data_IF_170275717264
#
_entry.id   IF_170275717264
#
_cell.length_a   1.000
_cell.length_b   1.000
_cell.length_c   1.000
_cell.angle_alpha   90.00
_cell.angle_beta   90.00
_cell.angle_gamma   90.00
#
_symmetry.space_group_name_H-M   'P 1'
#
loop_
_entity.id
_entity.type
_entity.pdbx_description
1 polymer ?
#
# COMPACT_ATOMS: atom_id res chain seq x y z
N UNK A 1 -5.48 11.74 41.32
CA UNK A 1 -5.55 10.15 41.36
C UNK A 1 -4.56 9.84 41.14
N UNK A 2 -4.87 7.92 41.74
CA UNK A 2 -4.08 7.23 41.99
C UNK A 2 -3.58 6.14 41.42
N UNK A 3 -2.55 5.17 41.36
CA UNK A 3 -2.79 4.44 40.00
C UNK A 3 -3.41 3.23 40.13
N UNK A 4 -4.03 3.00 41.43
CA UNK A 4 -4.98 2.27 41.87
C UNK A 4 -6.62 2.50 41.21
N UNK A 5 -6.44 3.39 41.05
CA UNK A 5 -7.87 4.22 40.63
C UNK A 5 -8.02 3.90 39.27
N UNK A 6 -7.14 3.53 38.19
CA UNK A 6 -7.01 3.57 37.16
C UNK A 6 -7.56 2.08 36.55
N UNK A 7 -8.39 2.12 35.88
CA UNK A 7 -9.62 0.93 35.97
C UNK A 7 -10.29 1.59 34.59
N UNK A 8 -11.14 0.45 33.74
CA UNK A 8 -11.74 0.65 32.86
C UNK A 8 -13.01 1.70 32.85
N UNK A 9 -13.30 2.49 32.01
CA UNK A 9 -14.18 3.43 32.20
C UNK A 9 -14.22 4.86 32.80
N UNK A 10 -13.28 4.36 33.79
CA UNK A 10 -12.68 5.40 35.30
C UNK A 10 -12.45 7.15 34.42
N UNK A 11 -12.72 8.00 35.09
CA UNK A 11 -12.21 9.57 34.33
C UNK A 11 -10.69 9.77 34.63
N UNK A 12 -9.88 9.47 34.16
CA UNK A 12 -8.59 10.29 34.24
C UNK A 12 -8.42 11.37 34.44
N UNK A 13 -7.26 12.29 34.73
CA UNK A 13 -7.01 13.47 35.87
C UNK A 13 -6.76 14.86 34.32
N UNK A 14 -7.61 14.29 33.53
CA UNK A 14 -7.88 14.92 32.34
C UNK A 14 -9.44 15.38 32.11
N UNK A 15 -9.84 14.32 32.77
CA UNK A 15 -11.36 14.62 32.27
C UNK A 15 -11.78 13.50 31.49
N UNK A 16 -10.80 12.87 31.01
CA UNK A 16 -10.67 11.84 29.74
C UNK A 16 -11.58 10.76 30.34
N UNK A 17 -12.39 9.25 29.66
CA UNK A 17 -12.72 8.37 29.96
C UNK A 17 -11.79 7.61 29.73
N UNK A 18 -11.04 6.39 30.17
CA UNK A 18 -10.48 5.15 29.95
C UNK A 18 -11.03 4.25 29.18
N UNK A 19 -11.01 4.17 28.51
CA UNK A 19 -11.86 2.53 27.23
C UNK A 19 -10.92 1.83 27.32
N UNK A 20 -9.52 1.72 27.31
CA UNK A 20 -8.54 0.37 27.60
C UNK A 20 -7.62 0.85 28.32
N UNK A 21 -7.26 -0.45 29.35
CA UNK A 21 -6.00 -0.41 30.67
C UNK A 21 -5.17 -1.58 29.98
N UNK A 22 -3.93 -1.27 28.99
CA UNK A 22 -2.92 -2.10 28.10
C UNK A 22 -1.91 -3.03 29.47
N UNK A 23 -1.67 -2.15 30.61
CA UNK A 23 -0.54 -2.53 31.38
C UNK A 23 -0.61 -1.74 32.89
N UNK A 24 -1.05 -2.26 34.02
CA UNK A 24 -1.20 -1.79 35.50
C UNK A 24 -0.14 -1.94 36.50
N UNK A 25 0.46 -1.78 37.03
CA UNK A 25 1.22 -2.36 37.59
C UNK A 25 1.33 -1.25 39.09
N UNK A 26 0.78 -1.56 40.49
CA UNK A 26 0.49 -0.71 41.27
C UNK A 26 1.69 -0.53 41.99
N UNK A 27 2.27 0.43 43.05
CA UNK A 27 1.77 1.47 42.78
C UNK A 27 2.95 2.37 41.95
N UNK A 28 3.56 1.80 40.85
CA UNK A 28 4.30 1.79 40.34
C UNK A 28 4.11 3.17 39.01
N UNK A 29 2.75 2.07 37.80
CA UNK A 29 2.67 2.57 36.73
C UNK A 29 1.46 1.97 36.00
N UNK A 30 0.52 3.18 35.53
CA UNK A 30 -0.50 2.32 34.58
C UNK A 30 -0.72 2.95 32.91
N UNK A 31 -0.53 2.06 32.03
CA UNK A 31 -0.72 2.14 30.62
C UNK A 31 -2.27 2.05 30.25
N UNK A 32 -2.76 3.35 30.07
CA UNK A 32 -4.33 3.33 29.38
C UNK A 32 -4.53 3.91 28.22
N UNK A 33 -5.37 3.65 27.56
CA UNK A 33 -5.97 4.92 26.38
C UNK A 33 -7.55 4.86 26.97
N UNK A 34 -7.30 6.35 26.31
CA UNK A 34 -8.72 7.47 25.95
C UNK A 34 -9.07 7.54 24.65
N UNK A 35 -10.47 8.75 24.47
CA UNK A 35 -10.40 8.42 23.27
C UNK A 35 -10.19 8.97 22.19
N UNK A 36 -8.74 9.92 22.80
CA UNK A 36 -7.98 11.14 22.01
C UNK A 36 -6.43 10.16 21.86
N UNK A 37 -6.27 9.36 22.70
CA UNK A 37 -4.86 8.87 22.81
C UNK A 37 -4.29 7.81 24.19
N UNK A 38 -3.40 7.58 23.72
CA UNK A 38 -2.64 6.37 24.73
C UNK A 38 -1.74 7.35 25.62
N UNK A 39 -1.84 7.33 27.16
CA UNK A 39 -1.36 7.68 28.00
C UNK A 39 -0.43 6.89 29.24
N UNK A 40 0.26 7.45 29.97
CA UNK A 40 0.70 6.82 31.30
C UNK A 40 0.50 7.41 32.38
N UNK A 41 0.17 6.85 33.52
CA UNK A 41 0.07 7.27 34.57
C UNK A 41 1.54 7.39 35.27
N UNK A 42 1.87 7.79 35.79
CA UNK A 42 3.25 8.00 36.45
C UNK A 42 3.04 7.01 38.16
N UNK A 43 4.21 6.73 38.49
CA UNK A 43 4.13 6.40 40.32
C UNK A 43 3.28 7.07 40.99
N UNK A 44 2.55 6.87 42.14
CA UNK A 44 2.24 7.64 43.29
C UNK A 44 3.74 7.81 43.99
N UNK A 45 5.12 7.53 44.08
CA UNK A 45 5.81 7.73 44.91
C UNK A 45 6.51 9.11 43.77
N UNK A 46 6.75 10.09 44.31
CA UNK A 46 7.26 11.49 43.72
C UNK A 46 8.60 11.39 43.25
N UNK A 47 9.69 10.48 43.70
CA UNK A 47 10.90 10.42 43.32
C UNK A 47 10.80 9.06 42.05
N UNK A 48 9.98 8.45 41.86
CA UNK A 48 10.06 7.61 40.89
C UNK A 48 9.76 8.53 39.49
N UNK A 49 8.50 8.84 39.97
CA UNK A 49 7.27 9.71 39.51
C UNK A 49 8.01 10.85 38.30
N UNK A 50 9.11 11.76 39.23
CA UNK A 50 9.72 13.18 38.69
C UNK A 50 10.91 11.98 37.49
N UNK A 51 11.59 10.81 37.45
CA UNK A 51 12.23 10.38 36.90
C UNK A 51 11.38 9.61 35.28
N UNK A 52 9.92 8.98 35.57
CA UNK A 52 9.53 8.68 34.73
C UNK A 52 8.90 9.62 33.61
N UNK A 53 8.50 10.50 34.35
CA UNK A 53 8.33 11.88 33.63
C UNK A 53 9.50 12.94 32.63
N UNK A 54 10.75 12.61 33.02
CA UNK A 54 11.48 12.93 32.22
C UNK A 54 11.82 12.06 30.84
N UNK A 55 11.65 10.91 31.55
CA UNK A 55 11.84 9.63 30.48
C UNK A 55 10.82 9.86 29.32
N UNK A 56 9.38 10.24 29.54
CA UNK A 56 8.02 10.49 29.05
C UNK A 56 8.40 11.72 28.15
N UNK A 57 9.04 12.68 28.59
CA UNK A 57 9.25 13.62 28.03
C UNK A 57 10.05 13.85 26.70
N UNK A 58 11.14 13.20 26.65
CA UNK A 58 12.37 12.94 25.83
C UNK A 58 11.20 12.18 24.66
N UNK A 59 10.13 10.94 24.95
CA UNK A 59 9.56 10.68 23.93
C UNK A 59 8.10 11.62 23.25
N UNK A 60 7.78 12.81 24.01
CA UNK A 60 6.85 13.32 23.94
C UNK A 60 6.45 13.24 22.33
N UNK A 61 7.47 14.60 21.59
CA UNK A 61 7.50 14.20 20.33
C UNK A 61 7.42 13.46 19.51
N UNK A 62 8.30 12.42 19.62
CA UNK A 62 7.64 10.89 18.65
C UNK A 62 6.11 10.51 19.03
N UNK A 63 5.74 10.57 19.87
CA UNK A 63 4.33 10.45 20.44
C UNK A 63 3.35 11.28 19.84
N UNK A 64 3.51 12.76 19.28
CA UNK A 64 2.86 13.57 18.95
C UNK A 64 2.85 13.05 17.63
N UNK A 65 3.60 13.14 16.51
CA UNK A 65 3.72 12.28 15.28
C UNK A 65 2.71 11.27 15.29
N UNK A 66 3.07 10.08 16.03
CA UNK A 66 2.34 9.03 15.55
C UNK A 66 1.11 9.20 15.92
N UNK A 67 0.43 10.07 16.83
CA UNK A 67 -0.61 10.42 17.65
C UNK A 67 -1.43 11.35 15.73
N UNK A 68 -1.27 12.09 15.72
CA UNK A 68 -1.29 13.13 14.44
C UNK A 68 -1.46 11.69 13.44
N UNK A 69 -0.51 11.40 12.67
CA UNK A 69 -0.74 9.62 12.03
C UNK A 69 -1.74 8.65 12.05
N UNK A 70 -1.94 8.62 13.75
CA UNK A 70 -3.01 7.30 13.71
C UNK A 70 -4.89 8.11 13.86
N UNK A 71 -4.67 9.59 14.00
CA UNK A 71 -6.22 10.36 14.64
C UNK A 71 -7.08 10.14 13.31
N UNK A 72 -6.96 10.21 11.66
CA UNK A 72 -7.81 9.71 10.64
C UNK A 72 -8.56 8.87 10.93
N UNK A 73 -7.42 7.36 11.50
CA UNK A 73 -7.78 6.32 11.70
C UNK A 73 -9.04 5.87 12.52
N UNK A 74 -8.75 6.72 13.72
CA UNK A 74 -9.15 6.65 14.95
C UNK A 74 -10.68 7.71 14.90
N UNK A 75 -10.59 8.22 14.29
CA UNK A 75 -12.17 9.25 13.75
C UNK A 75 -12.83 8.63 12.75
N UNK A 76 -11.58 7.90 11.94
CA UNK A 76 -12.33 6.61 10.88
C UNK A 76 -13.90 6.34 10.99
N UNK A 77 -14.71 6.38 9.99
CA UNK A 77 -16.22 5.92 9.99
C UNK A 77 -16.40 4.16 9.78
N UNK A 78 -14.75 4.04 9.31
CA UNK A 78 -15.01 1.93 8.78
C UNK A 78 -14.39 1.28 10.25
N UNK A 79 -14.86 0.86 10.92
CA UNK A 79 -14.60 -0.24 11.87
C UNK A 79 -12.84 -1.06 11.58
N UNK A 80 -12.78 -1.05 10.30
CA UNK A 80 -11.63 -1.76 9.84
C UNK A 80 -10.43 -0.43 10.44
N UNK A 81 -10.73 0.70 10.30
CA UNK A 81 -9.99 1.84 10.40
C UNK A 81 -9.63 1.38 12.07
N UNK A 82 -10.72 2.06 12.82
CA UNK A 82 -10.94 1.83 14.35
C UNK A 82 -9.54 0.70 14.67
N UNK A 83 -9.93 -0.74 14.24
CA UNK A 83 -9.20 -1.32 14.59
C UNK A 83 -7.58 -1.67 14.18
N UNK A 84 -7.33 -0.56 13.32
CA UNK A 84 -6.14 -0.49 12.78
C UNK A 84 -5.23 0.47 14.01
N UNK A 85 -6.39 1.59 13.90
CA UNK A 85 -5.45 2.29 15.46
C UNK A 85 -5.30 1.59 16.51
N UNK A 86 -6.11 0.84 17.04
CA UNK A 86 -6.53 0.08 18.12
C UNK A 86 -4.85 -0.60 18.10
N UNK A 87 -4.43 -1.28 16.83
CA UNK A 87 -3.42 -2.23 16.70
C UNK A 87 -2.05 -1.23 16.85
N UNK A 88 -1.74 -0.19 16.30
CA UNK A 88 -0.81 0.49 16.76
C UNK A 88 -1.11 1.60 17.93
N UNK A 89 -2.01 1.56 18.77
CA UNK A 89 -1.92 2.19 20.13
C UNK A 89 -1.44 1.06 20.90
N UNK A 90 -1.68 -0.36 20.99
CA UNK A 90 -1.24 -0.84 21.72
C UNK A 90 0.27 -0.99 21.48
N UNK A 91 0.91 -0.87 20.56
CA UNK A 91 2.61 -1.42 20.15
C UNK A 91 2.99 0.14 20.94
N UNK A 92 2.15 1.11 20.93
CA UNK A 92 2.65 2.65 21.67
C UNK A 92 2.81 2.11 23.02
N UNK A 93 1.50 1.04 23.33
CA UNK A 93 1.52 1.05 25.04
C UNK A 93 2.44 0.59 25.45
N UNK A 94 2.82 -0.61 24.77
CA UNK A 94 4.36 -1.41 24.97
C UNK A 94 5.43 -0.40 25.13
N UNK A 95 5.71 0.05 24.41
CA UNK A 95 6.74 1.27 24.62
C UNK A 95 6.31 2.24 25.71
N UNK A 96 5.69 2.46 25.66
CA UNK A 96 5.17 3.13 26.89
C UNK A 96 5.79 2.40 27.98
N UNK A 97 5.26 1.55 28.51
CA UNK A 97 5.53 0.51 29.86
C UNK A 97 7.05 0.21 29.60
N UNK A 98 7.84 -0.43 28.30
CA UNK A 98 9.22 0.14 28.39
C UNK A 98 10.22 1.06 28.85
N UNK A 99 9.52 2.02 28.92
CA UNK A 99 10.41 3.81 29.36
C UNK A 99 9.76 3.46 30.81
N UNK A 100 8.51 2.92 31.01
CA UNK A 100 8.21 3.22 32.33
C UNK A 100 9.48 2.01 33.36
N UNK A 101 9.90 1.08 32.58
CA UNK A 101 10.75 0.41 33.38
C UNK A 101 12.07 0.68 33.07
N UNK A 102 12.48 2.00 32.90
CA UNK A 102 13.78 2.50 32.58
C UNK A 102 15.07 2.31 31.40
N UNK A 103 13.99 1.52 30.64
CA UNK A 103 14.67 1.11 29.26
C UNK A 103 13.98 2.14 27.67
N UNK A 104 14.86 3.23 28.30
CA UNK A 104 14.26 4.21 27.49
C UNK A 104 14.98 3.83 26.10
N UNK A 105 16.28 3.29 25.52
CA UNK A 105 16.55 3.24 24.37
C UNK A 105 15.34 2.16 23.21
N UNK A 106 14.93 0.98 24.00
CA UNK A 106 14.27 0.13 23.47
C UNK A 106 12.54 0.91 22.92
N UNK A 107 12.17 1.48 24.17
CA UNK A 107 11.24 2.32 24.42
C UNK A 107 11.19 3.03 22.78
N UNK A 108 12.30 3.73 22.35
CA UNK A 108 12.37 4.91 21.80
C UNK A 108 12.58 4.03 20.51
N UNK A 109 13.50 2.94 20.28
CA UNK A 109 13.10 2.07 18.72
C UNK A 109 12.39 1.73 18.80
N UNK A 110 11.10 1.17 19.51
CA UNK A 110 9.65 0.41 18.95
C UNK A 110 8.63 1.60 18.58
N UNK A 111 8.66 2.89 19.27
CA UNK A 111 8.47 4.30 18.94
C UNK A 111 8.21 4.56 17.13
N UNK A 112 9.42 4.52 17.01
CA UNK A 112 10.18 4.81 15.33
C UNK A 112 9.82 3.37 14.53
N UNK A 113 9.51 2.17 14.97
CA UNK A 113 9.67 1.27 14.19
C UNK A 113 8.14 1.20 14.20
N UNK A 114 6.95 1.80 15.08
CA UNK A 114 5.71 2.21 15.27
C UNK A 114 4.89 3.21 14.12
N UNK A 115 6.05 4.31 14.06
CA UNK A 115 6.05 5.43 13.12
C UNK A 115 6.20 5.19 11.76
N UNK A 116 7.57 3.99 11.81
CA UNK A 116 7.60 3.88 9.43
C UNK A 116 6.32 2.63 9.24
N UNK A 117 6.08 1.73 10.55
CA UNK A 117 4.95 1.04 10.02
C UNK A 117 3.85 1.84 9.35
N UNK A 118 3.86 2.52 10.23
CA UNK A 118 1.97 3.98 9.75
C UNK A 118 2.17 4.18 8.78
N UNK A 119 3.66 5.28 8.84
CA UNK A 119 3.96 5.55 7.23
C UNK A 119 4.04 4.60 6.20
N UNK A 120 4.61 3.46 6.27
CA UNK A 120 4.22 2.24 4.71
C UNK A 120 3.06 1.90 4.50
N UNK A 121 2.30 1.26 5.61
CA UNK A 121 0.76 1.89 5.59
C UNK A 121 -0.31 2.49 5.02
N UNK A 122 0.33 3.63 5.48
CA UNK A 122 -0.32 4.65 4.68
C UNK A 122 0.06 5.21 3.16
N UNK A 123 1.55 4.68 3.05
CA UNK A 123 1.98 4.75 1.36
C UNK A 123 1.49 4.28 0.67
N UNK A 124 1.44 2.88 1.10
CA UNK A 124 0.41 1.54 0.63
C UNK A 124 -0.86 1.77 0.19
N UNK A 125 -2.19 2.28 1.10
CA UNK A 125 -2.88 2.82 0.71
C UNK A 125 -3.05 3.51 0.18
N UNK A 126 -2.42 5.03 -0.24
CA UNK A 126 -2.42 5.53 -1.23
C UNK A 126 -1.91 5.21 -2.47
N UNK A 127 -1.23 4.31 -2.50
CA UNK A 127 -0.54 3.26 -4.12
C UNK A 127 -2.11 2.83 -4.27
N UNK A 128 -2.69 2.00 -3.68
CA UNK A 128 -3.81 1.51 -3.41
C UNK A 128 -4.99 2.31 -4.51
N UNK A 129 -5.33 3.63 -3.52
CA UNK A 129 -6.33 4.40 -4.02
C UNK A 129 -5.90 4.99 -5.61
N UNK A 130 -4.69 5.28 -5.18
CA UNK A 130 -4.27 5.61 -6.56
C UNK A 130 -4.57 4.63 -8.03
N UNK A 131 -4.21 3.67 -7.87
CA UNK A 131 -4.77 2.33 -8.95
C UNK A 131 -6.00 2.15 -9.12
N UNK A 132 -6.85 2.31 -8.14
CA UNK A 132 -8.25 1.83 -7.92
C UNK A 132 -8.72 3.34 -8.76
N UNK A 133 -8.50 4.91 -8.68
CA UNK A 133 -8.94 5.66 -9.27
C UNK A 133 -8.63 5.24 -10.75
N UNK A 134 -7.31 4.63 -11.25
CA UNK A 134 -7.02 5.02 -12.58
C UNK A 134 -7.53 3.58 -13.28
N UNK A 135 -7.93 2.90 -12.79
CA UNK A 135 -9.01 1.74 -12.97
C UNK A 135 -10.36 2.26 -13.15
N UNK A 136 -10.82 2.63 -12.43
CA UNK A 136 -11.96 3.38 -12.65
C UNK A 136 -12.33 4.38 -13.82
N UNK A 137 -11.49 5.61 -14.35
CA UNK A 137 -10.95 6.03 -15.14
C UNK A 137 -11.28 4.95 -16.25
N UNK A 138 -10.01 3.99 -16.78
CA UNK A 138 -10.35 3.31 -17.60
C UNK A 138 -11.77 2.79 -18.21
N UNK A 139 -12.06 1.86 -17.06
CA UNK A 139 -13.25 1.28 -17.12
C UNK A 139 -14.70 2.83 -17.34
N UNK A 140 -14.52 3.64 -16.94
CA UNK A 140 -15.66 4.55 -17.78
C UNK A 140 -14.72 5.13 -19.05
N UNK A 141 -13.71 5.35 -19.24
CA UNK A 141 -13.54 5.68 -20.98
C UNK A 141 -13.83 4.56 -21.59
N UNK A 142 -13.62 2.81 -21.59
CA UNK A 142 -13.57 2.37 -22.18
C UNK A 142 -15.39 1.90 -22.33
N UNK A 143 -16.24 1.79 -21.06
CA UNK A 143 -17.81 2.21 -21.20
C UNK A 143 -18.20 3.74 -22.34
N UNK A 144 -17.65 4.62 -22.24
CA UNK A 144 -17.98 6.11 -23.14
C UNK A 144 -17.41 5.20 -24.88
N UNK A 145 -16.47 4.56 -25.04
CA UNK A 145 -15.93 4.34 -26.30
C UNK A 145 -17.04 2.84 -26.86
N UNK A 146 -17.47 2.04 -25.68
CA UNK A 146 -18.22 1.18 -26.12
C UNK A 146 -19.65 1.69 -26.69
N UNK A 147 -20.28 2.58 -26.05
CA UNK A 147 -21.28 3.04 -26.12
C UNK A 147 -21.16 4.30 -27.63
N UNK A 148 -20.52 4.86 -27.42
CA UNK A 148 -19.66 5.61 -28.93
C UNK A 148 -19.41 4.39 -30.05
N UNK A 149 -19.21 3.43 -30.22
CA UNK A 149 -19.23 2.45 -30.96
C UNK A 149 -20.01 1.47 -31.36
N UNK A 150 -21.27 1.45 -30.11
CA UNK A 150 -22.56 0.63 -30.31
C UNK A 150 -23.27 1.10 -31.92
N UNK A 151 -23.97 0.03 -32.24
CA UNK A 151 -24.98 0.54 -33.80
C UNK A 151 -26.40 1.03 -32.64
N UNK A 152 -26.54 1.29 -31.77
CA UNK A 152 -28.09 2.41 -31.18
C UNK A 152 -27.43 3.01 -31.24
N UNK A 153 -26.75 3.88 -30.50
CA UNK A 153 -25.61 5.05 -30.42
C UNK A 153 -25.37 5.82 -31.91
N UNK A 154 -24.66 5.18 -32.80
CA UNK A 154 -24.99 5.18 -34.37
C UNK A 154 -26.12 5.57 -35.30
N UNK A 155 -26.79 4.47 -35.39
CA UNK A 155 -27.83 4.59 -35.58
C UNK A 155 -29.24 5.71 -35.14
N UNK A 156 -28.86 5.85 -33.68
CA UNK A 156 -29.33 7.43 -33.25
C UNK A 156 -29.01 8.76 -33.90
N UNK A 157 -27.48 9.09 -33.65
CA UNK A 157 -26.84 10.11 -33.36
C UNK A 157 -26.01 10.48 -34.97
N UNK A 158 -25.59 9.60 -35.57
CA UNK A 158 -25.15 9.36 -37.30
C UNK A 158 -25.70 9.60 -37.97
N UNK A 159 -26.30 10.44 -38.83
CA UNK A 159 -26.22 10.32 -40.47
C UNK A 159 -25.26 10.46 -41.60
N UNK A 160 -23.96 10.30 -40.38
CA UNK A 160 -22.83 10.29 -41.38
C UNK A 160 -22.03 8.68 -41.29
N UNK A 161 -22.01 8.67 -42.56
CA UNK A 161 -21.45 7.05 -42.95
C UNK A 161 -20.05 7.00 -42.75
N UNK A 162 -19.22 7.61 -41.74
CA UNK A 162 -17.76 7.67 -41.94
C UNK A 162 -16.78 7.24 -40.93
N UNK A 163 -16.10 5.85 -41.46
CA UNK A 163 -15.76 4.75 -40.73
C UNK A 163 -14.75 5.57 -39.50
N UNK A 164 -15.07 5.68 -38.24
CA UNK A 164 -14.56 6.15 -37.16
C UNK A 164 -14.31 4.81 -36.23
N UNK A 165 -14.31 3.65 -36.93
CA UNK A 165 -14.14 2.50 -35.68
C UNK A 165 -12.76 2.18 -35.88
N UNK A 166 -11.60 2.59 -36.16
CA UNK A 166 -10.22 2.37 -36.35
C UNK A 166 -9.98 3.39 -35.04
N UNK A 167 -10.05 4.55 -34.96
CA UNK A 167 -10.04 5.56 -33.86
C UNK A 167 -10.20 5.51 -33.47
N UNK A 168 -11.64 5.09 -32.71
CA UNK A 168 -12.00 4.44 -30.84
C UNK A 168 -11.32 3.05 -30.23
N UNK A 169 -11.07 2.33 -31.56
CA UNK A 169 -10.22 1.39 -31.08
C UNK A 169 -8.90 1.54 -30.35
N UNK A 170 -8.08 2.56 -30.98
CA UNK A 170 -7.29 3.14 -31.01
C UNK A 170 -6.86 4.46 -29.77
N UNK A 171 -7.81 4.62 -29.48
CA UNK A 171 -8.37 5.54 -28.37
C UNK A 171 -8.67 4.38 -27.01
N UNK A 172 -9.39 3.22 -27.03
CA UNK A 172 -9.05 1.99 -25.89
C UNK A 172 -8.11 1.52 -25.45
N UNK A 173 -7.10 1.16 -26.93
CA UNK A 173 -5.96 0.29 -26.42
C UNK A 173 -5.32 1.71 -26.02
N UNK A 174 -4.99 2.88 -26.42
CA UNK A 174 -4.26 3.67 -25.76
C UNK A 174 -4.39 3.90 -24.16
N UNK A 175 -5.42 4.18 -23.79
CA UNK A 175 -5.76 4.09 -22.38
C UNK A 175 -5.44 3.04 -21.72
N UNK A 176 -5.77 1.64 -22.26
CA UNK A 176 -4.93 0.37 -21.46
C UNK A 176 -3.75 0.42 -21.48
N UNK A 177 -2.84 0.93 -22.79
CA UNK A 177 -1.61 0.94 -22.31
C UNK A 177 -1.36 2.08 -21.48
N UNK A 178 -1.06 3.26 -21.34
CA UNK A 178 -1.41 3.87 -20.33
C UNK A 178 -2.02 3.38 -18.91
N UNK A 179 -2.39 2.55 -18.38
CA UNK A 179 -3.18 2.03 -17.47
C UNK A 179 -1.82 1.08 -17.24
N UNK A 180 -1.44 0.24 -17.84
CA UNK A 180 -0.21 -0.74 -17.28
C UNK A 180 0.55 -0.52 -17.30
N UNK A 181 1.14 1.23 -17.57
CA UNK A 181 1.98 1.70 -17.79
C UNK A 181 2.03 2.70 -16.00
N UNK A 182 1.04 3.03 -15.70
CA UNK A 182 0.62 2.93 -14.15
C UNK A 182 1.24 1.95 -13.51
N UNK A 183 0.30 0.92 -13.83
CA UNK A 183 0.60 -0.04 -12.79
C UNK A 183 1.70 -0.83 -12.68
N UNK A 184 2.87 -0.65 -13.59
CA UNK A 184 4.27 -1.12 -13.26
C UNK A 184 4.76 0.54 -12.85
N UNK A 185 4.55 1.61 -13.20
CA UNK A 185 5.23 2.81 -12.42
C UNK A 185 4.80 2.87 -11.02
N UNK A 186 4.21 2.03 -10.27
CA UNK A 186 3.11 2.25 -9.33
C UNK A 186 4.36 2.02 -7.83
N UNK A 187 4.98 1.05 -8.16
CA UNK A 187 6.33 0.78 -6.81
C UNK A 187 7.21 1.99 -6.44
N UNK A 188 7.56 2.91 -7.76
CA UNK A 188 8.64 4.07 -7.38
C UNK A 188 8.32 5.26 -7.23
N UNK A 189 6.80 5.15 -7.12
CA UNK A 189 5.71 6.46 -6.92
C UNK A 189 5.78 7.10 -5.29
N UNK A 190 6.10 8.08 -5.22
CA UNK A 190 6.17 8.86 -4.00
C UNK A 190 5.06 9.41 -4.21
N UNK A 191 3.87 8.51 -3.66
CA UNK A 191 2.42 9.30 -3.55
C UNK A 191 2.66 10.02 -2.28
N UNK A 192 2.34 11.19 -1.99
CA UNK A 192 2.28 11.88 -0.71
C UNK A 192 0.96 11.73 -0.82
N UNK A 193 1.23 10.96 0.78
CA UNK A 193 0.01 10.03 2.01
C UNK A 193 -1.45 10.56 2.05
N UNK A 194 -1.00 11.86 2.41
CA UNK A 194 -1.75 12.52 3.60
C UNK A 194 -2.61 13.78 3.39
N UNK A 195 -2.54 14.75 2.43
CA UNK A 195 -3.22 15.85 2.10
C UNK A 195 -3.79 16.51 1.16
N UNK A 196 -3.86 15.38 -0.20
CA UNK A 196 -4.43 15.53 -1.40
C UNK A 196 -4.51 14.51 -2.06
N UNK A 197 -5.46 13.69 -1.76
CA UNK A 197 -6.56 12.66 -2.64
C UNK A 197 -7.17 13.03 -3.75
N UNK A 198 -7.40 14.39 -3.92
CA UNK A 198 -7.90 14.99 -5.06
C UNK A 198 -6.87 15.28 -6.19
N UNK A 199 -5.62 15.38 -5.72
CA UNK A 199 -4.42 16.03 -6.87
C UNK A 199 -4.18 14.63 -7.19
N UNK A 200 -4.07 13.36 -6.60
CA UNK A 200 -3.65 12.03 -6.69
C UNK A 200 -4.62 11.83 -7.67
N UNK A 201 -5.91 11.77 -7.54
CA UNK A 201 -6.67 10.86 -8.11
C UNK A 201 -7.06 12.14 -9.86
N UNK A 202 -6.64 12.98 -9.73
CA UNK A 202 -6.68 14.05 -10.93
C UNK A 202 -5.64 13.35 -11.75
N UNK A 203 -4.27 13.55 -11.18
CA UNK A 203 -3.48 12.97 -12.26
C UNK A 203 -3.40 11.68 -12.43
N UNK A 204 -4.35 10.64 -11.34
CA UNK A 204 -4.27 9.66 -12.02
C UNK A 204 -5.26 9.45 -13.36
N UNK A 205 -6.41 10.36 -13.58
CA UNK A 205 -7.28 10.46 -14.42
C UNK A 205 -6.78 11.16 -15.95
N UNK A 206 -5.54 11.73 -15.22
CA UNK A 206 -5.62 12.83 -16.31
C UNK A 206 -4.50 12.08 -17.33
N UNK A 207 -3.44 10.90 -16.62
CA UNK A 207 -2.78 10.03 -16.98
C UNK A 207 -3.70 9.08 -18.13
N UNK A 208 -4.79 8.69 -17.87
CA UNK A 208 -5.44 7.71 -18.66
C UNK A 208 -5.83 8.39 -20.03
N UNK A 209 -6.48 9.74 -19.75
CA UNK A 209 -6.68 10.46 -20.64
C UNK A 209 -5.60 11.57 -21.80
N UNK A 210 -4.52 11.51 -21.46
CA UNK A 210 -3.17 12.07 -22.02
C UNK A 210 -2.65 10.83 -23.35
N UNK A 211 -2.78 9.70 -22.66
CA UNK A 211 -2.90 8.08 -23.58
C UNK A 211 -4.32 8.16 -24.34
N UNK A 212 -4.96 8.14 -24.40
CA UNK A 212 -5.92 7.95 -25.17
C UNK A 212 -5.70 9.23 -26.23
N UNK A 213 -5.17 10.24 -26.09
CA UNK A 213 -5.51 11.19 -26.80
C UNK A 213 -4.03 10.93 -27.65
N UNK A 214 -2.97 10.50 -27.00
CA UNK A 214 -1.94 10.42 -27.56
C UNK A 214 -1.54 9.26 -28.91
N UNK A 215 -2.77 7.93 -28.36
CA UNK A 215 -2.85 6.72 -29.18
C UNK A 215 -3.81 7.32 -30.18
N UNK A 216 -4.65 8.35 -30.43
CA UNK A 216 -5.87 8.94 -31.27
C UNK A 216 -4.73 9.92 -32.30
N UNK A 217 -4.07 10.77 -31.62
CA UNK A 217 -3.45 11.26 -32.40
C UNK A 217 -1.82 10.39 -33.36
N UNK A 218 -0.78 10.30 -32.76
CA UNK A 218 -0.85 8.93 -33.34
C UNK A 218 -1.52 7.88 -34.60
N UNK A 219 -2.29 7.64 -34.36
CA UNK A 219 -3.38 6.75 -35.60
C UNK A 219 -3.63 8.05 -36.72
N UNK A 220 -4.07 9.43 -36.34
CA UNK A 220 -4.18 10.18 -37.33
C UNK A 220 -2.82 10.61 -38.44
N UNK A 221 -1.71 10.53 -37.49
CA UNK A 221 -0.46 11.33 -37.62
C UNK A 221 0.28 10.29 -38.76
N UNK A 222 -0.24 8.47 -38.54
CA UNK A 222 0.11 7.17 -39.25
C UNK A 222 -0.84 7.50 -40.79
N UNK A 223 -2.55 7.54 -40.20
CA UNK A 223 -3.20 8.01 -41.76
C UNK A 223 -2.91 8.98 -42.33
N UNK A 224 -2.30 10.51 -42.23
CA UNK A 224 -2.01 11.40 -42.56
C UNK A 224 -1.21 10.98 -43.57
N UNK A 225 -0.15 10.06 -43.25
CA UNK A 225 1.33 10.04 -43.99
C UNK A 225 2.10 10.75 -43.86
N UNK A 226 2.12 11.55 -42.43
CA UNK A 226 3.02 12.74 -42.02
C UNK A 226 4.30 11.64 -41.03
N UNK A 227 3.74 10.81 -40.78
CA UNK A 227 5.02 9.91 -39.97
C UNK A 227 5.01 8.19 -40.91
N UNK A 228 6.20 8.26 -41.43
CA UNK A 228 6.47 6.73 -42.18
C UNK A 228 5.74 5.58 -41.34
N UNK A 229 5.20 5.05 -42.24
CA UNK A 229 4.21 3.78 -41.43
C UNK A 229 5.19 2.52 -40.84
N UNK A 230 5.67 2.73 -39.72
CA UNK A 230 6.20 1.62 -39.57
C UNK A 230 6.02 -0.07 -39.85
N UNK A 231 7.37 -0.24 -40.55
CA UNK A 231 7.51 -1.85 -41.29
C UNK A 231 7.42 -2.58 -40.25
N UNK A 232 7.07 -4.02 -39.70
CA UNK A 232 6.99 -4.86 -38.61
C UNK A 232 7.23 -6.12 -39.62
N UNK A 233 8.42 -6.49 -39.49
CA UNK A 233 9.02 -7.60 -40.06
C UNK A 233 9.01 -7.41 -42.16
N UNK A 234 8.69 -8.18 -43.08
CA UNK A 234 8.48 -7.98 -43.97
C UNK A 234 6.76 -7.50 -44.66
N UNK A 235 6.03 -6.52 -44.17
CA UNK A 235 4.89 -5.85 -44.15
C UNK A 235 5.00 -4.23 -43.77
N UNK A 236 4.50 -3.57 -44.80
CA UNK A 236 3.85 -2.13 -44.29
C UNK A 236 3.21 -2.18 -43.86
N UNK A 237 2.58 -0.80 -42.84
CA UNK A 237 1.34 -0.83 -42.45
C UNK A 237 0.80 -0.08 -43.62
N UNK A 238 0.33 -0.26 -44.38
CA UNK A 238 -0.93 0.06 -44.95
C UNK A 238 -2.66 -0.03 -44.79
N UNK A 239 -2.68 1.72 -44.14
CA UNK A 239 -4.02 1.90 -43.28
C UNK A 239 -5.34 1.97 -44.35
N UNK A 240 -4.79 2.40 -45.56
CA UNK A 240 -5.80 2.73 -46.69
C UNK A 240 -6.04 1.80 -47.63
N UNK A 241 -5.15 0.51 -47.43
CA UNK A 241 -5.58 -0.45 -48.62
C UNK A 241 -6.81 -1.29 -47.64
N UNK A 242 -8.09 -1.20 -48.51
CA UNK A 242 -9.63 -1.02 -48.43
C UNK A 242 -9.62 -2.85 -48.93
N UNK A 243 -9.09 -3.41 -48.85
CA UNK A 243 -8.82 -4.93 -48.93
C UNK A 243 -8.58 -5.32 -47.45
N UNK A 244 -9.66 -6.32 -47.07
CA UNK A 244 -9.77 -7.08 -45.40
C UNK A 244 -8.49 -7.49 -45.47
N UNK A 245 -7.88 -7.40 -44.85
CA UNK A 245 -6.15 -7.87 -44.12
C UNK A 245 -6.53 -7.70 -42.92
N UNK A 246 -7.00 -9.15 -42.04
CA UNK A 246 -7.28 -9.09 -41.07
C UNK A 246 -6.55 -8.61 -39.60
N UNK A 247 -5.69 -8.30 -40.40
CA UNK A 247 -4.45 -7.62 -39.09
C UNK A 247 -4.25 -6.32 -39.15
N UNK A 248 -4.96 -5.40 -39.78
CA UNK A 248 -5.33 -3.87 -39.19
C UNK A 248 -5.45 -3.33 -37.84
N UNK A 249 -6.80 -4.01 -37.73
CA UNK A 249 -6.92 -3.72 -36.14
C UNK A 249 -5.84 -4.23 -35.37
N UNK A 250 -4.97 -5.27 -34.95
CA UNK A 250 -4.31 -5.78 -34.23
C UNK A 250 -2.77 -4.76 -34.20
N UNK A 251 -2.66 -4.67 -35.49
CA UNK A 251 -1.51 -3.16 -35.57
C UNK A 251 -1.78 -2.10 -34.51
N UNK A 252 -3.00 -1.28 -34.62
CA UNK A 252 -3.91 -0.56 -34.57
C UNK A 252 -3.77 -0.60 -32.83
N UNK A 253 -4.08 -1.63 -31.98
CA UNK A 253 -4.09 -1.87 -30.88
C UNK A 253 -2.48 -1.64 -30.42
N UNK A 254 -1.78 -2.38 -31.19
CA UNK A 254 -0.55 -2.69 -31.06
C UNK A 254 0.38 -1.26 -30.31
N UNK A 255 0.18 -0.39 -31.73
CA UNK A 255 0.39 1.03 -31.76
C UNK A 255 0.09 1.90 -31.19
N UNK A 256 -1.49 1.99 -30.52
CA UNK A 256 -1.79 2.79 -29.60
C UNK A 256 -1.43 2.49 -28.51
N UNK A 257 -1.62 1.10 -28.22
CA UNK A 257 -1.05 0.39 -26.98
C UNK A 257 0.24 1.38 -25.84
N UNK A 258 1.20 0.93 -27.12
CA UNK A 258 2.53 1.32 -27.10
C UNK A 258 2.62 2.86 -27.16
N UNK A 259 1.74 3.21 -27.80
CA UNK A 259 1.37 5.13 -27.18
C UNK A 259 1.19 5.58 -26.35
N UNK A 260 -0.12 4.70 -25.52
CA UNK A 260 -0.57 4.96 -24.36
C UNK A 260 0.39 4.60 -22.99
N UNK A 261 1.07 3.57 -23.25
CA UNK A 261 1.97 2.86 -22.38
C UNK A 261 3.38 3.85 -22.19
N UNK A 262 3.95 4.71 -23.46
CA UNK A 262 5.18 5.51 -23.48
C UNK A 262 5.19 6.66 -22.79
N UNK A 263 3.40 7.16 -22.57
CA UNK A 263 3.18 8.54 -22.01
C UNK A 263 4.08 9.09 -20.70
N UNK A 264 4.50 7.67 -19.98
CA UNK A 264 5.81 7.50 -18.65
C UNK A 264 6.47 7.40 -19.00
N UNK A 265 6.54 5.96 -19.79
CA UNK A 265 8.00 5.98 -19.60
C UNK A 265 9.19 6.71 -20.21
N UNK A 266 8.73 7.75 -21.03
CA UNK A 266 9.67 8.94 -21.89
C UNK A 266 10.23 9.77 -20.71
N UNK A 267 9.19 10.45 -20.12
CA UNK A 267 9.21 11.18 -19.09
C UNK A 267 10.28 10.44 -17.45
N UNK A 268 10.24 9.41 -17.27
CA UNK A 268 10.80 8.73 -16.09
C UNK A 268 11.69 7.97 -16.95
N UNK A 269 12.17 7.50 -18.00
CA UNK A 269 14.27 7.62 -18.44
C UNK A 269 14.54 8.43 -18.65
N UNK A 270 13.70 9.82 -19.01
CA UNK A 270 14.91 11.09 -19.16
C UNK A 270 15.10 11.59 -17.53
N UNK A 271 14.30 11.53 -16.64
CA UNK A 271 15.06 11.71 -15.65
C UNK A 271 15.55 10.87 -14.91
N UNK A 272 15.77 9.76 -14.96
CA UNK A 272 16.42 8.95 -14.61
C UNK A 272 17.90 9.40 -15.08
N UNK A 273 17.93 9.25 -16.45
CA UNK A 273 19.01 9.69 -17.29
C UNK A 273 19.70 10.91 -16.73
N UNK A 274 19.17 12.20 -16.28
CA UNK A 274 19.13 13.21 -16.15
C UNK A 274 20.19 13.61 -14.54
N UNK A 275 19.63 12.91 -13.98
CA UNK A 275 19.72 12.25 -12.34
C UNK A 275 21.41 11.70 -12.72
N UNK A 276 21.59 10.18 -13.19
CA UNK A 276 22.82 9.84 -13.39
C UNK A 276 24.01 10.84 -14.39
N UNK A 277 23.51 11.47 -15.03
CA UNK A 277 24.26 12.39 -15.64
C UNK A 277 24.89 13.92 -14.33
N UNK A 278 23.93 13.84 -13.68
CA UNK A 278 24.70 15.46 -12.63
C UNK A 278 25.12 14.49 -11.29
N UNK A 279 25.42 13.52 -11.19
CA UNK A 279 26.04 12.34 -10.00
C UNK A 279 27.74 12.69 -10.71
N UNK A 280 28.04 13.35 -9.62
CA UNK A 280 29.64 13.34 -9.72
C UNK A 280 30.28 12.37 -9.85
N UNK A 281 31.05 11.77 -10.63
CA UNK A 281 31.45 10.38 -10.67
C UNK A 281 32.43 9.99 -9.19
N UNK A 282 31.51 9.09 -8.31
CA UNK A 282 32.54 9.21 -7.20
C UNK A 282 33.39 8.20 -7.36
N UNK A 283 34.83 8.50 -6.94
CA UNK A 283 35.86 7.55 -7.63
C UNK A 283 35.96 6.02 -7.41
N UNK A 284 35.61 4.91 -8.22
CA UNK A 284 35.52 3.99 -7.73
C UNK A 284 36.86 3.16 -6.55
N UNK A 285 36.36 3.31 -5.10
CA UNK A 285 36.60 2.67 -4.19
C UNK A 285 37.25 0.97 -4.54
N UNK A 286 38.39 0.61 -5.43
CA UNK A 286 38.63 -0.83 -5.57
C UNK A 286 38.06 -1.92 -4.67
N UNK A 287 37.27 -2.81 -5.06
CA UNK A 287 36.93 -3.72 -4.70
C UNK A 287 37.46 -4.15 -3.03
N UNK A 288 37.06 -4.16 -2.00
CA UNK A 288 37.90 -4.59 -0.59
C UNK A 288 37.24 -6.03 -0.58
N UNK A 289 38.31 -6.74 -0.79
CA UNK A 289 38.06 -8.36 -0.41
C UNK A 289 37.34 -8.75 1.30
N UNK A 290 36.00 -8.80 1.61
CA UNK A 290 35.78 -9.51 2.66
C UNK A 290 36.61 -10.57 2.71
N UNK A 291 37.14 -10.91 4.01
CA UNK A 291 37.79 -11.50 4.74
C UNK A 291 36.77 -12.54 5.33
N UNK A 292 37.50 -13.58 4.85
CA UNK A 292 36.86 -14.91 5.00
C UNK A 292 36.69 -15.17 6.27
N UNK A 293 35.77 -15.18 6.79
CA UNK A 293 35.14 -15.62 8.42
C UNK A 293 35.48 -17.47 8.18
N UNK A 294 36.55 -17.73 9.03
CA UNK A 294 36.85 -19.48 8.83
C UNK A 294 35.78 -19.76 10.19
N UNK A 295 34.65 -20.61 9.46
CA UNK A 295 33.62 -21.04 10.54
C UNK A 295 34.24 -23.08 10.60
N UNK A 296 34.64 -22.96 11.71
CA UNK A 296 35.35 -25.04 11.64
C UNK A 296 34.33 -25.68 11.71
N UNK A 297 34.45 -26.48 10.77
CA UNK A 297 33.52 -27.72 10.37
C UNK A 297 33.26 -28.88 11.80
N UNK A 298 32.07 -29.57 11.52
CA UNK A 298 30.98 -30.60 11.87
C UNK A 298 30.64 -31.60 11.37
N UNK A 299 30.78 -32.45 11.53
CA UNK A 299 30.21 -33.52 10.49
C UNK A 299 29.13 -34.06 9.98
N UNK A 300 29.40 -34.36 8.52
CA UNK A 300 28.43 -35.19 7.86
C UNK A 300 27.09 -35.65 8.34
N UNK A 301 26.09 -35.71 8.10
CA UNK A 301 24.89 -36.39 7.96
C UNK A 301 24.05 -36.74 6.55
N UNK A 302 23.75 -37.27 6.17
CA UNK A 302 23.10 -37.51 5.09
C UNK A 302 21.65 -38.31 5.35
N UNK A 303 20.81 -37.37 4.66
CA UNK A 303 19.47 -37.88 4.23
C UNK A 303 18.63 -36.96 2.92
N UNK A 304 18.46 -37.33 1.70
CA UNK A 304 17.01 -37.10 1.02
C UNK A 304 16.38 -35.84 0.67
N UNK A 305 16.23 -35.40 -0.62
CA UNK A 305 15.52 -34.17 -1.01
C UNK A 305 13.72 -34.32 -0.49
N UNK A 306 13.46 -32.87 -0.04
CA UNK A 306 12.37 -32.26 0.08
C UNK A 306 11.29 -31.58 -0.75
N UNK A 307 10.32 -31.50 -1.33
CA UNK A 307 9.56 -31.11 -2.29
C UNK A 307 9.18 -29.94 -2.33
N UNK A 308 8.75 -28.74 -3.22
CA UNK A 308 8.43 -27.31 -2.99
C UNK A 308 6.97 -27.33 -2.16
N UNK A 309 6.46 -27.34 -1.21
CA UNK A 309 5.18 -26.71 -0.48
C UNK A 309 4.98 -24.66 -1.19
N UNK A 310 4.78 -25.10 -1.87
CA UNK A 310 3.88 -23.93 -2.48
C UNK A 310 2.23 -23.78 -1.44
N UNK A 311 1.91 -23.07 -0.30
CA UNK A 311 0.40 -23.34 0.14
C UNK A 311 1.07 -21.93 1.10
N UNK A 312 0.96 -20.98 0.89
CA UNK A 312 1.05 -20.32 2.48
C UNK A 312 -0.64 -19.38 2.34
N UNK A 313 -1.20 -20.55 2.58
CA UNK A 313 -3.06 -19.93 2.86
C UNK A 313 -2.71 -19.18 3.84
N UNK A 314 -4.06 -18.42 3.86
CA UNK A 314 -4.36 -17.26 4.78
C UNK A 314 -5.30 -18.25 6.11
N UNK A 315 -4.52 -18.61 6.72
CA UNK A 315 -5.42 -18.95 8.27
C UNK A 315 -5.80 -18.01 9.30
N UNK A 316 -6.59 -16.79 8.58
CA UNK A 316 -7.20 -16.02 9.78
C UNK A 316 -8.89 -16.63 10.05
N UNK A 317 -8.87 -17.72 10.39
CA UNK A 317 -10.64 -17.98 10.62
C UNK A 317 -11.02 -17.13 11.90
N UNK A 318 -12.13 -16.34 11.60
CA UNK A 318 -12.45 -16.04 12.47
C UNK A 318 -13.17 -16.95 13.55
N UNK A 319 -12.22 -17.06 14.78
CA UNK A 319 -13.24 -18.11 15.78
C UNK A 319 -14.90 -17.57 16.21
N UNK A 320 -15.08 -17.91 15.73
CA UNK A 320 -17.10 -17.71 16.00
C UNK A 320 -16.93 -18.35 17.61
N UNK A 321 -17.22 -17.32 18.73
CA UNK A 321 -17.19 -17.46 20.31
C UNK A 321 -18.22 -18.68 20.41
N UNK A 322 -19.27 -19.43 19.37
CA UNK A 322 -20.17 -19.96 19.87
C UNK A 322 -20.05 -21.89 19.75
N UNK A 323 -18.56 -22.37 19.59
CA UNK A 323 -18.83 -23.46 19.51
C UNK A 323 -18.39 -24.10 20.42
N UNK A 324 -18.33 -23.92 21.78
CA UNK A 324 -17.76 -24.39 23.30
C UNK A 324 -18.56 -25.70 23.08
N UNK A 325 -17.92 -26.81 23.06
CA UNK A 325 -18.76 -27.79 23.43
C UNK A 325 -18.85 -27.97 25.15
N UNK A 326 -20.27 -28.55 25.29
CA UNK A 326 -20.99 -28.26 27.11
C UNK A 326 -19.76 -29.44 27.63
N UNK A 327 -19.35 -29.01 28.65
CA UNK A 327 -18.64 -30.03 29.08
C UNK A 327 -19.26 -31.65 29.37
N UNK A 328 -20.60 -31.43 29.34
CA UNK A 328 -21.45 -32.47 29.21
C UNK A 328 -21.22 -33.55 28.22
N UNK A 329 -21.33 -33.20 26.97
CA UNK A 329 -20.96 -33.66 25.93
C UNK A 329 -19.75 -34.47 25.62
N UNK A 330 -18.62 -34.11 26.92
CA UNK A 330 -17.32 -34.83 26.26
C UNK A 330 -17.35 -36.57 26.67
N UNK A 331 -17.12 -37.27 26.62
CA UNK A 331 -16.78 -38.78 26.75
C UNK A 331 -16.30 -38.92 28.22
N UNK A 332 -16.73 -39.78 28.96
CA UNK A 332 -16.23 -39.96 30.59
C UNK A 332 -14.57 -40.75 30.25
N UNK A 333 -13.69 -39.86 30.85
CA UNK A 333 -12.49 -40.06 31.27
C UNK A 333 -11.90 -41.38 30.96
N UNK A 334 -11.64 -42.18 30.43
CA UNK A 334 -10.47 -43.32 30.77
C UNK A 334 -9.50 -43.37 30.83
N UNK A 335 -8.70 -42.94 31.99
CA UNK A 335 -7.65 -42.65 32.17
C UNK A 335 -6.67 -42.55 33.61
N UNK A 336 -7.57 -43.40 34.26
CA UNK A 336 -6.85 -43.49 35.85
C UNK A 336 -5.82 -44.53 35.71
N UNK A 337 -4.35 -44.34 36.13
CA UNK A 337 -3.74 -44.72 35.79
C UNK A 337 -3.53 -45.18 37.33
N UNK A 338 -3.67 -47.01 37.60
CA UNK A 338 -3.71 -47.47 38.93
C UNK A 338 -2.10 -47.53 39.27
N UNK A 339 -1.80 -46.42 40.67
CA UNK A 339 -0.27 -46.76 41.42
C UNK A 339 -0.48 -47.91 42.27
N UNK A 340 0.87 -48.58 41.68
CA UNK A 340 1.20 -49.82 42.39
C UNK A 340 2.34 -49.24 43.68
#
# INVERSE_FOLDING_TARGET
MKVDEVKLGAIDAAGAQIEAVFSRRVPDYAVYRTKDRVLAHCADDPVREAKQRSILATLGPLRGEINGLIDGWRTGRSDADKAKAHGFERRVADALVLALEDDEASAKALLENVKLDIHEERVSRARFQYLLVASMALAFGLVVIFVMTSDWYRASVHAFEHKTDPLWLAAGAGAVGAFFSIATGIRNRTVLPDLRVVDNSADAVLRIVIGLIAATILIFLLQSGVVATPTFGNRTIDIEAAAPAVYSWAMVVVVAFTAGFLERLVPDLLANTAVATLRPATPTSAPVVPATKIVPAAPAGETAPEAPDEDADNCFDRHQADDETPDEDLPPARGGVATV
#
